data_IF_818126943676
#
_entry.id   IF_818126943676
#
_cell.length_a   1.000
_cell.length_b   1.000
_cell.length_c   1.000
_cell.angle_alpha   90.00
_cell.angle_beta   90.00
_cell.angle_gamma   90.00
#
_symmetry.space_group_name_H-M   'P 1'
#
loop_
_entity.id
_entity.type
_entity.pdbx_description
1 polymer ?
#
# COMPACT_ATOMS: atom_id res chain seq x y z
N UNK A 1 -15.09 -13.82 7.11
CA UNK A 1 -14.46 -13.56 5.86
C UNK A 1 -13.62 -11.92 5.46
N UNK A 2 -12.36 -12.07 5.23
CA UNK A 2 -11.96 -10.73 5.23
C UNK A 2 -12.32 -9.90 4.57
N UNK A 3 -11.85 -8.59 5.16
CA UNK A 3 -13.30 -6.98 4.39
C UNK A 3 -13.40 -7.18 2.93
N UNK A 4 -11.58 -7.62 2.09
CA UNK A 4 -11.82 -7.88 0.91
C UNK A 4 -12.74 -8.81 -0.07
N UNK A 5 -12.30 -9.75 0.69
CA UNK A 5 -13.60 -11.06 0.08
C UNK A 5 -14.69 -10.52 0.06
N UNK A 6 -15.50 -9.56 1.33
CA UNK A 6 -16.77 -8.63 1.48
C UNK A 6 -17.22 -7.93 0.34
N UNK A 7 -16.09 -7.26 0.01
CA UNK A 7 -16.05 -6.08 -1.26
C UNK A 7 -16.39 -6.98 -2.35
N UNK A 8 -15.47 -7.57 -2.56
CA UNK A 8 -15.52 -8.58 -4.32
C UNK A 8 -17.13 -8.89 -4.19
N UNK A 9 -17.74 -9.60 -3.06
CA UNK A 9 -19.16 -10.28 -3.04
C UNK A 9 -20.27 -8.96 -3.14
N UNK A 10 -19.82 -7.84 -2.88
CA UNK A 10 -20.87 -7.21 -2.79
C UNK A 10 -20.81 -6.34 -4.25
N UNK A 11 -19.40 -6.26 -4.92
CA UNK A 11 -19.24 -5.91 -6.46
C UNK A 11 -20.11 -6.68 -7.06
N UNK A 12 -20.11 -8.41 -6.55
CA UNK A 12 -20.61 -9.68 -7.60
C UNK A 12 -22.41 -9.24 -7.44
N UNK A 13 -22.53 -8.83 -6.48
CA UNK A 13 -24.00 -8.73 -5.76
C UNK A 13 -24.43 -7.51 -6.81
N UNK A 14 -23.95 -6.60 -7.27
CA UNK A 14 -24.40 -5.10 -7.65
C UNK A 14 -23.94 -5.55 -9.66
N UNK A 15 -23.72 -6.49 -9.74
CA UNK A 15 -22.87 -6.10 -11.15
C UNK A 15 -22.06 -5.36 -11.88
N UNK A 16 -21.24 -5.23 -10.62
CA UNK A 16 -20.21 -4.28 -10.84
C UNK A 16 -18.61 -4.93 -10.35
N UNK A 17 -17.72 -4.85 -11.40
CA UNK A 17 -16.73 -5.24 -11.73
C UNK A 17 -15.38 -4.64 -10.46
N UNK A 18 -14.90 -6.14 -10.02
CA UNK A 18 -13.85 -5.67 -8.76
C UNK A 18 -12.14 -6.02 -9.29
N UNK A 19 -11.77 -4.60 -9.43
CA UNK A 19 -10.08 -5.20 -9.82
C UNK A 19 -9.56 -4.53 -8.40
N UNK A 20 -8.40 -5.89 -8.16
CA UNK A 20 -7.63 -5.37 -6.63
C UNK A 20 -6.57 -5.14 -7.27
N UNK A 21 -6.18 -4.16 -6.80
CA UNK A 21 -4.90 -3.21 -7.47
C UNK A 21 -3.63 -3.16 -6.21
N UNK A 22 -2.77 -3.58 -6.21
CA UNK A 22 -1.87 -3.03 -5.13
C UNK A 22 -0.94 -2.40 -5.56
N UNK A 23 -0.75 -1.19 -5.16
CA UNK A 23 0.56 -0.07 -5.70
C UNK A 23 1.74 -0.86 -4.57
N UNK A 24 2.85 -1.49 -5.18
CA UNK A 24 4.31 -1.63 -4.36
C UNK A 24 5.37 -1.15 -5.40
N UNK A 25 6.23 -0.14 -3.60
CA UNK A 25 7.72 -0.03 -4.02
C UNK A 25 8.64 -0.92 -3.15
N UNK A 26 10.14 -1.08 -3.70
CA UNK A 26 10.74 -1.61 -2.73
C UNK A 26 10.88 -1.08 -1.38
N UNK A 27 11.17 -2.36 -0.08
CA UNK A 27 10.75 -2.56 1.08
C UNK A 27 12.41 -1.19 1.08
N UNK A 28 13.39 -0.78 0.41
CA UNK A 28 14.41 0.29 1.21
C UNK A 28 13.58 1.80 0.13
N UNK A 29 12.97 1.86 -0.68
CA UNK A 29 12.40 2.71 -0.68
C UNK A 29 11.14 3.39 -0.33
N UNK A 30 10.42 2.20 0.23
CA UNK A 30 9.65 2.80 1.41
C UNK A 30 9.95 3.02 2.54
N UNK A 31 11.30 2.53 3.16
CA UNK A 31 11.45 2.93 4.00
C UNK A 31 12.13 4.46 4.47
N UNK A 32 13.02 4.46 3.25
CA UNK A 32 13.89 5.63 2.81
C UNK A 32 12.74 6.82 2.75
N UNK A 33 11.63 6.94 1.69
CA UNK A 33 10.88 7.77 2.01
C UNK A 33 9.89 7.77 3.18
N UNK A 34 9.78 7.21 3.89
CA UNK A 34 9.14 7.04 5.40
C UNK A 34 9.63 7.98 6.04
N UNK A 35 11.54 7.27 6.42
CA UNK A 35 12.12 8.54 7.08
C UNK A 35 11.99 9.58 6.43
N UNK A 36 12.47 10.04 5.03
CA UNK A 36 12.07 11.72 4.82
C UNK A 36 11.12 11.81 5.11
N UNK A 37 10.03 11.43 5.11
CA UNK A 37 8.81 12.58 5.27
C UNK A 37 8.52 12.67 6.93
N UNK A 38 9.35 11.79 7.75
CA UNK A 38 9.12 12.05 8.98
C UNK A 38 10.29 13.29 9.54
N UNK A 39 11.33 13.69 8.75
CA UNK A 39 12.06 14.46 8.56
C UNK A 39 11.39 16.15 7.99
N UNK A 40 10.98 15.69 7.01
CA UNK A 40 10.08 16.97 6.31
C UNK A 40 8.80 16.97 7.19
N UNK A 41 8.45 16.63 7.96
CA UNK A 41 7.12 16.79 8.74
C UNK A 41 7.22 17.99 9.72
N UNK A 42 6.63 19.01 8.98
CA UNK A 42 6.66 20.53 9.70
C UNK A 42 4.82 20.62 9.57
N UNK A 43 3.96 19.67 9.06
CA UNK A 43 2.53 19.30 9.24
C UNK A 43 2.06 17.99 10.45
N UNK A 44 1.14 19.25 11.01
CA UNK A 44 0.76 18.05 12.23
C UNK A 44 -0.43 16.47 12.29
N UNK A 45 -0.43 16.54 10.87
CA UNK A 45 -0.61 15.32 10.42
C UNK A 45 0.22 14.26 10.57
N UNK A 46 1.44 14.60 10.27
CA UNK A 46 2.22 13.40 9.94
C UNK A 46 3.24 13.45 10.93
N UNK A 47 3.06 14.22 12.07
CA UNK A 47 3.78 13.94 13.64
C UNK A 47 2.68 12.88 14.53
N UNK A 48 1.82 12.97 14.02
CA UNK A 48 0.50 12.11 14.66
C UNK A 48 0.84 10.23 14.25
N UNK A 49 1.18 10.33 12.75
CA UNK A 49 2.07 8.63 12.31
C UNK A 49 3.17 8.88 12.93
N UNK A 50 4.01 9.67 13.02
CA UNK A 50 5.59 9.49 13.79
C UNK A 50 4.99 9.11 15.14
N UNK A 51 3.96 9.77 15.71
CA UNK A 51 4.07 9.15 17.28
C UNK A 51 3.46 7.55 17.59
N UNK A 52 2.80 6.99 16.48
CA UNK A 52 2.39 5.74 16.35
C UNK A 52 3.20 4.89 15.86
N UNK A 53 3.94 5.22 15.50
CA UNK A 53 5.49 4.40 14.56
C UNK A 53 6.37 4.12 16.11
N UNK A 54 6.73 5.45 16.17
CA UNK A 54 8.15 5.67 17.99
C UNK A 54 6.93 4.32 19.18
N UNK A 55 5.87 4.98 19.31
CA UNK A 55 5.22 4.19 20.13
C UNK A 55 5.02 2.50 19.73
N UNK A 56 5.35 2.26 18.67
CA UNK A 56 4.92 0.99 18.38
C UNK A 56 6.64 0.26 18.56
N UNK A 57 7.47 0.27 18.16
CA UNK A 57 8.97 0.05 17.76
C UNK A 57 10.08 0.60 16.37
N UNK A 58 9.56 2.12 15.89
CA UNK A 58 9.77 2.18 14.86
C UNK A 58 10.17 1.95 13.97
N UNK A 59 11.81 2.04 13.14
CA UNK A 59 11.58 1.24 11.66
C UNK A 59 11.80 0.13 11.05
N UNK A 60 12.06 -0.58 12.61
CA UNK A 60 11.82 -2.43 12.48
C UNK A 60 10.49 -2.50 12.24
N UNK A 61 8.83 -2.22 12.94
CA UNK A 61 8.25 -2.34 12.91
C UNK A 61 7.14 -2.06 10.97
N UNK A 62 8.00 -0.42 10.38
CA UNK A 62 7.47 -0.82 9.31
C UNK A 62 8.16 -1.65 8.57
N UNK A 63 9.56 -2.14 8.67
CA UNK A 63 9.99 -3.31 8.36
C UNK A 63 8.99 -4.81 7.99
N UNK A 64 8.81 -4.63 9.31
CA UNK A 64 8.03 -5.99 9.29
C UNK A 64 6.61 -5.38 9.10
N UNK A 65 5.61 -4.88 9.10
CA UNK A 65 4.76 -4.38 8.18
C UNK A 65 4.23 -4.73 7.02
N UNK A 66 5.87 -4.26 6.04
CA UNK A 66 6.49 -4.91 4.70
C UNK A 66 6.36 -6.06 4.78
N UNK A 67 6.83 -6.80 5.63
CA UNK A 67 6.88 -8.07 5.38
C UNK A 67 5.56 -8.98 5.82
N UNK A 68 4.39 -8.44 6.62
CA UNK A 68 3.32 -8.34 6.31
C UNK A 68 2.43 -8.38 5.55
N UNK A 69 2.88 -7.46 4.55
CA UNK A 69 1.61 -6.95 3.89
C UNK A 69 2.48 -7.84 2.53
N UNK A 70 3.55 -8.38 2.37
CA UNK A 70 3.88 -8.72 1.59
C UNK A 70 3.18 -10.66 1.56
N UNK A 71 3.38 -10.70 2.99
CA UNK A 71 2.52 -11.86 3.05
C UNK A 71 0.95 -11.88 2.85
N UNK A 72 0.45 -11.01 2.86
CA UNK A 72 -1.54 -11.07 2.50
C UNK A 72 -1.04 -10.71 1.09
N UNK A 73 -0.37 -10.25 0.18
CA UNK A 73 -0.34 -10.05 -1.13
C UNK A 73 0.24 -12.03 -1.74
N UNK A 74 0.65 -12.16 -0.95
CA UNK A 74 1.12 -13.69 -1.62
C UNK A 74 0.21 -14.68 -1.65
N UNK A 75 -1.00 -14.73 -0.35
CA UNK A 75 -2.33 -15.26 -0.01
C UNK A 75 -3.14 -14.59 -1.30
N UNK A 76 -3.27 -13.77 -2.24
CA UNK A 76 -4.29 -13.15 -2.86
C UNK A 76 -3.66 -13.07 -4.79
N UNK A 77 -3.85 -14.51 -5.09
CA UNK A 77 -3.36 -14.66 -5.93
C UNK A 77 -4.42 -13.63 -7.43
N UNK A 78 -5.66 -12.87 -6.91
CA UNK A 78 -6.49 -12.49 -7.76
C UNK A 78 -5.59 -11.16 -7.67
N UNK A 79 -4.95 -10.35 -6.51
CA UNK A 79 -4.27 -8.98 -6.73
C UNK A 79 -3.28 -8.91 -7.89
N UNK A 80 -3.53 -7.72 -8.34
CA UNK A 80 -2.56 -7.45 -9.29
C UNK A 80 -1.42 -6.34 -8.49
N UNK A 81 -0.67 -6.76 -9.10
CA UNK A 81 0.84 -5.54 -8.35
C UNK A 81 1.16 -4.84 -9.11
N UNK A 82 1.43 -3.30 -9.08
CA UNK A 82 1.81 -2.53 -9.75
C UNK A 82 2.86 -2.01 -9.22
N UNK A 83 4.19 -2.28 -9.92
CA UNK A 83 5.25 -1.23 -9.11
C UNK A 83 4.89 0.51 -8.80
N UNK A 84 5.22 0.87 -8.10
CA UNK A 84 5.61 2.78 -8.33
C UNK A 84 6.35 3.26 -7.86
N UNK A 85 7.21 4.23 -8.94
CA UNK A 85 8.52 5.32 -8.79
C UNK A 85 7.89 5.94 -8.10
N UNK A 86 8.84 7.29 -7.53
CA UNK A 86 9.04 7.75 -7.00
C UNK A 86 8.66 9.20 -8.26
N UNK A 87 7.90 10.12 -7.70
CA UNK A 87 7.35 11.20 -8.68
C UNK A 87 7.02 10.64 -10.64
N UNK A 88 6.84 9.08 -10.47
CA UNK A 88 6.23 8.59 -11.64
C UNK A 88 5.02 8.68 -11.75
N UNK A 89 4.02 9.59 -11.21
CA UNK A 89 2.63 9.11 -11.08
C UNK A 89 1.86 9.03 -12.52
N UNK A 90 2.58 9.59 -13.68
CA UNK A 90 2.03 9.35 -14.82
C UNK A 90 1.93 7.62 -15.45
N UNK A 91 3.34 7.18 -15.34
CA UNK A 91 3.35 5.94 -15.16
C UNK A 91 2.81 4.85 -14.63
N UNK A 92 3.50 5.21 -13.30
CA UNK A 92 2.40 4.52 -12.38
C UNK A 92 0.26 4.46 -13.01
N UNK A 93 -0.40 5.45 -12.87
CA UNK A 93 -1.91 5.74 -13.47
C UNK A 93 -1.47 5.21 -14.60
N UNK A 94 -0.85 5.00 -15.69
CA UNK A 94 -0.73 4.28 -16.62
C UNK A 94 -1.01 2.75 -16.87
N UNK A 95 0.03 2.13 -15.75
CA UNK A 95 0.20 0.71 -15.14
C UNK A 95 -1.12 0.50 -14.36
N UNK A 96 -2.11 1.49 -14.31
CA UNK A 96 -2.94 0.83 -13.13
C UNK A 96 -4.08 0.87 -14.29
N UNK A 97 -3.92 1.55 -14.84
CA UNK A 97 -5.20 1.32 -16.25
C UNK A 97 -5.02 0.19 -17.27
N UNK A 98 -3.64 -0.24 -17.73
CA UNK A 98 -3.44 -1.77 -17.91
C UNK A 98 -3.92 -2.71 -17.12
N UNK A 99 -4.16 -2.57 -16.25
CA UNK A 99 -4.28 -3.84 -14.90
C UNK A 99 -5.89 -3.59 -14.05
N UNK A 100 -6.51 -2.68 -15.35
CA UNK A 100 -7.95 -2.82 -14.85
C UNK A 100 -9.03 -4.23 -15.78
N UNK A 101 -9.92 -4.62 -15.53
CA UNK A 101 -10.95 -5.09 -16.62
C UNK A 101 -11.80 -4.57 -16.65
#
# INVERSE_FOLDING_TARGET
MPFIEQLEGLAREVDATFDEIVLLDSKENMLRRFAERSRAAADPLHVEAQEMVERGGGFEDLSVMYDRLMSVITARPRARIVHVEEGKVDLTYQAVLHNLV
#
